data_IF_950092348616
#
_entry.id   IF_950092348616
#
_cell.length_a   1.000
_cell.length_b   1.000
_cell.length_c   1.000
_cell.angle_alpha   90.00
_cell.angle_beta   90.00
_cell.angle_gamma   90.00
#
_symmetry.space_group_name_H-M   'P 1'
#
loop_
_entity.id
_entity.type
_entity.pdbx_description
1 polymer ?
#
# COMPACT_ATOMS: atom_id res chain seq x y z
N UNK A 1 -5.44 18.25 -1.49
CA UNK A 1 -4.62 16.87 -1.50
C UNK A 1 -6.06 15.83 -2.05
N UNK A 2 -5.45 15.40 -3.48
CA UNK A 2 -6.56 14.23 -3.83
C UNK A 2 -6.13 12.74 -3.15
N UNK A 3 -6.85 12.58 -3.08
CA UNK A 3 -6.94 11.07 -2.04
C UNK A 3 -6.50 9.79 -3.56
N UNK A 4 -6.21 9.01 -3.18
CA UNK A 4 -5.97 7.56 -3.93
C UNK A 4 -7.24 7.43 -4.61
N UNK A 5 -7.40 7.39 -5.81
CA UNK A 5 -8.67 6.98 -6.27
C UNK A 5 -7.90 5.15 -6.54
N UNK A 6 -9.19 4.77 -5.96
CA UNK A 6 -8.94 3.11 -6.05
C UNK A 6 -9.47 2.35 -7.37
N UNK A 7 -10.59 3.01 -8.43
CA UNK A 7 -11.15 2.59 -9.41
C UNK A 7 -9.75 2.91 -10.23
N UNK A 8 -9.27 3.90 -10.52
CA UNK A 8 -8.17 4.47 -11.59
C UNK A 8 -7.07 3.51 -11.39
N UNK A 9 -7.00 3.11 -9.77
CA UNK A 9 -5.48 2.28 -9.70
C UNK A 9 -5.86 0.48 -9.82
N UNK A 10 -7.42 0.37 -10.18
CA UNK A 10 -8.07 -1.01 -10.67
C UNK A 10 -7.50 -0.89 -11.73
N UNK A 11 -7.86 0.47 -12.73
CA UNK A 11 -7.77 0.54 -14.06
C UNK A 11 -6.19 0.40 -14.69
N UNK A 12 -5.15 1.30 -14.44
CA UNK A 12 -4.08 0.81 -14.08
C UNK A 12 -3.46 -0.70 -14.41
N UNK A 13 -4.27 -1.53 -13.01
CA UNK A 13 -3.56 -2.85 -12.81
C UNK A 13 -4.07 -3.59 -13.79
N UNK A 14 -5.07 -3.63 -14.39
CA UNK A 14 -5.60 -4.58 -15.77
C UNK A 14 -4.99 -4.09 -16.85
N UNK A 15 -4.21 -3.19 -17.09
CA UNK A 15 -3.40 -2.20 -18.40
C UNK A 15 -2.12 -2.69 -18.28
N UNK A 16 -1.89 -2.73 -17.26
CA UNK A 16 0.05 -2.77 -16.97
C UNK A 16 0.43 -4.06 -16.59
N UNK A 17 1.83 -4.12 -17.73
CA UNK A 17 2.28 -5.38 -17.39
C UNK A 17 3.33 -5.11 -16.01
N UNK A 18 3.63 -4.05 -15.43
CA UNK A 18 4.30 -3.65 -14.17
C UNK A 18 3.76 -3.12 -12.65
N UNK A 19 2.39 -3.84 -12.68
CA UNK A 19 1.31 -3.07 -12.09
C UNK A 19 1.87 -2.77 -10.77
N UNK A 20 3.23 -3.11 -10.07
CA UNK A 20 3.22 -1.83 -8.60
C UNK A 20 3.93 -0.40 -9.25
N UNK A 21 4.18 -0.43 -10.46
CA UNK A 21 4.50 1.02 -10.96
C UNK A 21 2.96 1.81 -10.37
N UNK A 22 1.55 1.45 -10.88
CA UNK A 22 0.17 1.92 -10.69
C UNK A 22 0.17 2.53 -8.93
N UNK A 23 1.20 1.87 -8.39
CA UNK A 23 0.80 2.75 -6.54
C UNK A 23 1.94 3.67 -6.41
N UNK A 24 3.52 3.25 -7.39
CA UNK A 24 4.28 4.22 -7.18
C UNK A 24 3.41 5.85 -7.72
N UNK A 25 2.67 5.77 -9.19
CA UNK A 25 2.14 7.06 -9.75
C UNK A 25 1.00 7.78 -8.33
N UNK A 26 0.45 6.60 -8.33
CA UNK A 26 -0.86 7.20 -7.34
C UNK A 26 -0.37 7.79 -6.17
N UNK A 27 1.06 7.63 -5.29
CA UNK A 27 1.85 7.80 -4.34
C UNK A 27 2.49 8.83 -4.58
N UNK A 28 2.52 9.17 -5.98
CA UNK A 28 3.77 10.38 -6.45
C UNK A 28 3.44 11.85 -5.96
N UNK A 29 1.99 12.01 -5.65
CA UNK A 29 1.50 13.61 -5.29
C UNK A 29 1.73 13.50 -3.81
N UNK A 30 1.98 12.54 -3.04
CA UNK A 30 2.39 12.47 -1.83
C UNK A 30 4.29 13.11 -1.67
N UNK A 31 5.36 12.38 -2.59
CA UNK A 31 6.21 13.01 -2.67
C UNK A 31 6.16 14.14 -3.42
N UNK A 32 5.64 14.69 -4.36
CA UNK A 32 5.37 15.98 -4.61
C UNK A 32 5.36 17.28 -3.41
N UNK A 33 5.26 16.94 -2.17
CA UNK A 33 5.12 17.69 -1.28
C UNK A 33 6.67 18.56 -1.23
N UNK A 34 6.30 19.89 -0.23
CA UNK A 34 7.29 20.58 -0.09
C UNK A 34 8.40 20.13 0.94
N UNK A 35 9.16 19.60 0.41
CA UNK A 35 10.69 19.12 1.40
C UNK A 35 11.10 19.54 2.79
N UNK A 36 10.75 21.41 2.92
CA UNK A 36 10.24 21.67 4.08
C UNK A 36 9.38 22.01 5.07
N UNK A 37 8.02 20.54 4.35
CA UNK A 37 7.01 20.56 5.33
C UNK A 37 6.67 19.14 5.37
N UNK A 38 7.70 17.93 5.93
CA UNK A 38 8.13 16.79 6.01
C UNK A 38 5.98 16.40 6.54
N UNK A 39 5.89 17.15 7.44
CA UNK A 39 5.06 16.06 8.00
C UNK A 39 3.24 16.38 7.39
N UNK A 40 3.33 17.06 6.20
CA UNK A 40 2.19 17.36 5.16
C UNK A 40 2.15 15.54 4.77
N UNK A 41 3.23 15.70 4.03
CA UNK A 41 3.70 14.34 3.25
C UNK A 41 3.34 12.94 4.02
N UNK A 42 3.79 12.91 5.74
CA UNK A 42 3.75 11.66 6.30
C UNK A 42 2.01 12.02 6.29
N UNK A 43 1.32 12.89 6.89
CA UNK A 43 0.07 12.92 6.61
C UNK A 43 -0.83 12.51 5.42
N UNK A 44 -0.09 12.51 3.92
CA UNK A 44 -0.57 12.30 2.64
C UNK A 44 -0.30 10.31 2.54
N UNK A 45 0.64 10.07 3.19
CA UNK A 45 0.93 8.50 3.03
C UNK A 45 0.24 7.96 4.02
N UNK A 46 0.28 8.65 5.40
CA UNK A 46 -1.15 7.77 6.07
C UNK A 46 -2.32 7.76 5.78
N UNK A 47 -2.81 8.57 4.91
CA UNK A 47 -4.35 8.79 4.76
C UNK A 47 -4.15 7.87 3.28
N UNK A 48 -3.35 7.75 2.45
CA UNK A 48 -3.06 6.96 1.55
C UNK A 48 -3.12 5.03 1.41
N UNK A 49 -2.22 4.98 3.00
CA UNK A 49 -2.14 3.75 3.40
C UNK A 49 -3.32 3.36 3.72
N UNK A 50 -4.31 3.93 4.29
CA UNK A 50 -5.65 3.86 4.91
C UNK A 50 -6.75 3.85 3.79
N UNK A 51 -6.42 4.48 2.84
CA UNK A 51 -7.22 3.92 1.26
C UNK A 51 -7.40 3.03 0.94
N UNK A 52 -5.86 2.45 1.13
CA UNK A 52 -5.75 1.19 -0.06
C UNK A 52 -5.73 0.02 1.30
N UNK A 53 -5.49 0.08 2.18
CA UNK A 53 -6.54 -0.68 3.67
C UNK A 53 -7.74 -1.09 3.27
N UNK A 54 -8.61 -0.04 3.63
CA UNK A 54 -9.86 -0.11 2.54
C UNK A 54 -10.27 -0.84 1.48
N UNK A 55 -9.64 -0.33 0.20
CA UNK A 55 -9.48 -1.21 -0.53
C UNK A 55 -9.23 -3.04 -0.89
N UNK A 56 -8.22 -3.22 -0.10
CA UNK A 56 -8.20 -4.10 0.25
C UNK A 56 -9.48 -5.18 1.17
N UNK A 57 -10.28 -4.40 1.97
CA UNK A 57 -10.64 -5.19 2.69
C UNK A 57 -12.35 -5.06 1.80
N UNK A 58 -12.52 -4.30 1.08
CA UNK A 58 -13.47 -4.25 0.32
C UNK A 58 -13.28 -5.00 -0.98
N UNK A 59 -12.20 -5.39 -1.65
CA UNK A 59 -11.59 -6.54 -2.34
C UNK A 59 -11.88 -8.14 -1.79
N UNK A 60 -11.58 -7.92 -0.64
CA UNK A 60 -11.68 -9.54 0.46
C UNK A 60 -13.39 -9.46 0.65
N UNK A 61 -14.15 -9.00 0.63
CA UNK A 61 -15.72 -8.89 0.40
C UNK A 61 -16.14 -9.31 -0.39
N UNK A 62 -15.69 -8.56 -1.62
CA UNK A 62 -16.27 -9.14 -3.02
C UNK A 62 -15.88 -10.73 -3.45
N UNK A 63 -14.27 -10.64 -2.97
CA UNK A 63 -13.71 -12.21 -3.64
C UNK A 63 -14.70 -13.39 -2.69
N UNK A 64 -15.36 -13.22 -1.56
CA UNK A 64 -16.01 -14.00 -0.73
C UNK A 64 -17.74 -13.98 -0.84
N UNK A 65 -18.12 -13.14 -1.71
CA UNK A 65 -19.43 -13.39 -2.54
C UNK A 65 -19.04 -14.57 -3.97
N UNK A 66 -17.81 -14.31 -4.33
CA UNK A 66 -17.81 -15.29 -5.99
C UNK A 66 -17.26 -16.23 -5.92
N UNK A 67 -16.39 -16.05 -4.96
CA UNK A 67 -15.33 -17.66 -4.99
C UNK A 67 -15.27 -18.73 -3.69
N UNK A 68 -15.14 -19.85 -3.72
CA UNK A 68 -15.44 -20.95 -2.87
C UNK A 68 -15.44 -20.35 -1.39
N UNK A 69 -15.28 -20.91 -0.51
CA UNK A 69 -14.78 -20.49 1.12
C UNK A 69 -13.57 -21.03 1.10
N UNK A 70 -12.82 -21.97 0.59
CA UNK A 70 -11.62 -22.59 0.59
C UNK A 70 -10.80 -21.39 -0.11
N UNK A 71 -11.28 -20.78 -1.11
CA UNK A 71 -10.36 -19.54 -2.06
C UNK A 71 -10.48 -18.69 -1.25
N UNK A 72 -11.48 -18.43 -0.77
CA UNK A 72 -11.48 -16.86 -0.29
C UNK A 72 -10.66 -16.59 1.36
N UNK A 73 -11.24 -17.69 2.04
CA UNK A 73 -10.21 -18.05 3.08
C UNK A 73 -8.64 -18.19 2.96
N UNK A 74 -8.04 -18.82 1.79
CA UNK A 74 -6.59 -18.90 1.58
C UNK A 74 -6.30 -17.25 0.87
N UNK A 75 -7.45 -16.91 0.33
CA UNK A 75 -7.14 -15.32 -0.21
C UNK A 75 -6.78 -14.47 1.20
N UNK A 76 -7.24 -14.28 2.27
CA UNK A 76 -8.06 -13.75 3.57
C UNK A 76 -6.15 -13.83 3.91
N UNK A 77 -5.89 -14.84 4.20
CA UNK A 77 -4.72 -15.24 5.08
C UNK A 77 -3.56 -15.01 4.34
N UNK A 78 -3.42 -15.57 3.18
CA UNK A 78 -2.12 -14.47 2.36
C UNK A 78 -2.05 -13.01 2.48
N UNK A 79 -3.34 -12.24 2.23
CA UNK A 79 -3.04 -11.23 2.05
C UNK A 79 -2.93 -10.61 3.47
N UNK A 80 -3.35 -11.19 4.83
CA UNK A 80 -2.94 -10.75 5.83
C UNK A 80 -1.46 -11.01 5.90
N UNK A 81 -0.58 -12.00 5.63
CA UNK A 81 0.53 -11.91 6.20
C UNK A 81 1.44 -11.21 5.21
N UNK A 82 0.77 -11.32 4.06
CA UNK A 82 1.61 -9.90 2.76
C UNK A 82 2.10 -8.66 3.58
N UNK A 83 0.24 -8.13 4.17
CA UNK A 83 0.68 -6.96 4.66
C UNK A 83 1.66 -6.90 5.93
N UNK A 84 1.19 -7.84 6.75
CA UNK A 84 2.27 -7.90 8.15
C UNK A 84 4.01 -7.94 8.01
N UNK A 85 4.24 -8.74 6.67
CA UNK A 85 5.15 -9.17 6.48
C UNK A 85 5.95 -8.05 5.56
N UNK A 86 5.40 -7.16 5.22
CA UNK A 86 5.69 -5.78 4.43
C UNK A 86 5.79 -4.83 5.41
N UNK A 87 5.05 -4.72 6.42
CA UNK A 87 5.04 -3.71 7.46
C UNK A 87 6.19 -3.74 8.92
N UNK A 88 6.75 -4.99 8.61
CA UNK A 88 7.97 -5.38 9.51
C UNK A 88 9.34 -5.14 8.49
N UNK A 89 9.02 -5.44 7.14
CA UNK A 89 10.38 -4.66 6.51
C UNK A 89 10.30 -3.25 6.78
N UNK A 90 9.12 -2.16 6.79
CA UNK A 90 9.32 -1.04 7.24
C UNK A 90 9.13 -0.59 8.34
N UNK A 91 9.39 -1.20 9.57
CA UNK A 91 9.34 -1.25 10.40
C UNK A 91 11.31 -1.50 10.99
N UNK A 92 11.70 -2.57 10.10
CA UNK A 92 12.97 -2.60 10.16
C UNK A 92 14.19 -1.79 9.48
N UNK A 93 13.22 -1.02 8.33
CA UNK A 93 13.68 0.29 7.64
C UNK A 93 14.09 1.18 8.58
N UNK A 94 12.44 1.78 9.74
CA UNK A 94 12.92 2.72 10.24
C UNK A 94 14.14 2.92 11.32
N UNK A 95 14.04 1.03 11.94
CA UNK A 95 15.00 0.98 13.43
C UNK A 95 16.04 0.77 12.49
N UNK A 96 16.35 0.64 10.99
CA UNK A 96 18.16 1.03 10.79
C UNK A 96 18.05 2.61 10.65
N UNK A 97 18.01 3.07 9.98
CA UNK A 97 17.51 4.63 10.17
C UNK A 97 17.86 5.33 11.38
N UNK A 98 17.15 4.69 12.34
CA UNK A 98 17.59 5.54 13.36
C UNK A 98 18.69 5.12 14.37
N UNK A 99 19.26 4.25 14.08
CA UNK A 99 20.67 3.45 14.35
C UNK A 99 21.82 3.99 13.46
N UNK A 100 21.59 4.15 12.69
CA UNK A 100 23.05 4.88 11.48
C UNK A 100 22.68 6.44 11.50
N UNK A 101 21.70 7.29 12.78
CA UNK A 101 22.00 8.59 13.04
C UNK A 101 21.68 9.39 11.79
N UNK A 102 21.94 8.96 10.43
CA UNK A 102 21.62 10.49 9.56
C UNK A 102 20.96 11.25 9.12
N UNK A 103 19.37 10.38 9.30
CA UNK A 103 18.21 11.19 9.01
C UNK A 103 17.84 11.77 10.45
N UNK A 104 16.89 13.19 10.29
CA UNK A 104 15.98 13.80 11.56
C UNK A 104 14.50 12.86 11.74
N UNK A 105 14.27 12.80 12.70
CA UNK A 105 12.97 12.27 13.30
C UNK A 105 11.51 12.39 12.25
N UNK A 106 11.73 13.66 11.69
CA UNK A 106 10.39 13.85 10.95
C UNK A 106 11.06 13.30 8.88
N UNK A 107 12.20 13.19 9.00
CA UNK A 107 12.72 12.38 7.72
C UNK A 107 12.37 11.14 7.89
N UNK A 108 12.30 10.24 9.22
CA UNK A 108 12.57 8.70 9.19
C UNK A 108 10.82 8.51 9.52
N UNK A 109 10.01 9.28 9.64
CA UNK A 109 8.78 9.49 9.81
C UNK A 109 7.99 9.48 8.63
N UNK A 110 8.39 10.51 7.87
CA UNK A 110 7.84 10.57 6.31
C UNK A 110 7.95 9.39 5.66
N UNK A 111 9.42 8.55 5.69
CA UNK A 111 10.10 7.29 4.82
C UNK A 111 9.38 6.22 5.46
N UNK A 112 9.32 6.14 6.96
CA UNK A 112 7.88 5.49 7.39
C UNK A 112 6.62 5.04 7.21
N UNK A 113 6.50 6.45 6.87
CA UNK A 113 4.61 6.26 6.31
C UNK A 113 4.82 6.32 4.92
N UNK A 114 5.65 6.58 3.66
CA UNK A 114 6.03 6.05 2.41
C UNK A 114 5.59 4.93 2.37
N UNK A 115 6.53 4.13 3.48
CA UNK A 115 6.64 2.33 3.21
C UNK A 115 5.43 2.13 3.35
N UNK A 116 4.44 2.49 4.73
CA UNK A 116 3.30 1.96 4.96
C UNK A 116 2.76 2.01 3.58
N UNK A 117 2.62 3.17 3.02
CA UNK A 117 1.61 3.52 1.95
C UNK A 117 2.17 2.41 0.93
N UNK A 118 3.38 2.09 0.52
CA UNK A 118 3.83 1.38 -0.65
C UNK A 118 3.41 0.25 -0.13
N UNK A 119 3.39 -0.65 0.87
CA UNK A 119 3.06 -1.59 1.42
C UNK A 119 1.85 -2.36 1.11
N UNK A 120 0.95 -1.11 1.68
CA UNK A 120 -0.49 -1.74 1.11
C UNK A 120 -0.54 -1.43 -0.02
N UNK A 121 -0.41 -0.47 -0.82
CA UNK A 121 -0.82 -0.40 -2.09
C UNK A 121 0.11 -1.71 -3.02
N UNK A 122 0.96 -1.98 -2.80
CA UNK A 122 1.41 -3.45 -3.39
C UNK A 122 0.61 -4.67 -2.63
N UNK A 123 0.33 -4.62 -1.65
CA UNK A 123 -0.64 -6.04 -1.59
C UNK A 123 -1.82 -5.71 -1.82
N UNK A 124 -2.28 -4.43 -1.97
CA UNK A 124 -3.95 -4.48 -2.90
C UNK A 124 -3.18 -5.00 -4.20
N UNK A 125 -2.27 -4.61 -5.22
CA UNK A 125 -1.99 -5.08 -6.50
C UNK A 125 -2.03 -6.63 -6.49
N UNK A 126 -1.30 -7.17 -5.48
CA UNK A 126 -1.56 -9.14 -5.60
C UNK A 126 -2.92 -9.85 -5.52
N UNK A 127 -3.23 -9.05 -4.66
CA UNK A 127 -5.19 -9.28 -3.95
C UNK A 127 -5.45 -8.98 -5.63
N UNK A 128 -5.61 -7.93 -6.17
CA UNK A 128 -6.42 -7.93 -7.40
C UNK A 128 -5.91 -9.10 -8.92
N UNK A 129 -5.01 -9.27 -8.81
CA UNK A 129 -4.24 -10.44 -9.72
C UNK A 129 -4.51 -11.52 -9.05
N UNK A 130 -4.88 -12.05 -7.94
CA UNK A 130 -5.18 -12.84 -7.40
C UNK A 130 -6.47 -13.21 -7.83
N UNK A 131 -7.58 -11.96 -7.27
CA UNK A 131 -8.67 -12.28 -7.66
C UNK A 131 -9.28 -12.79 -9.35
N UNK A 132 -8.49 -11.63 -9.90
CA UNK A 132 -7.94 -11.96 -11.46
C UNK A 132 -7.71 -13.67 -11.59
N UNK A 133 -7.08 -14.21 -11.23
CA UNK A 133 -7.06 -15.93 -11.38
C UNK A 133 -7.90 -17.17 -10.89
N UNK A 134 -9.11 -16.49 -10.39
CA UNK A 134 -9.84 -17.27 -9.85
C UNK A 134 -11.56 -16.94 -9.83
N UNK A 135 -11.67 -15.97 -10.47
CA UNK A 135 -13.09 -15.43 -11.41
C UNK A 135 -12.97 -15.75 -12.48
#
# INVERSE_FOLDING_TARGET
MAQVDIAAVDACIAESETPGACITDALATCDATDPETPAVATLCFTKEAATFNAGIAERIARLTEGASEEIATIARIETKYDVLSALLQCDRLEELSRAVGRDTGEVIQRQGARCKANAAGLTYVRLVQRAAQVE
#
